data_IF_369749378095
#
_entry.id   IF_369749378095
#
_cell.length_a   1.000
_cell.length_b   1.000
_cell.length_c   1.000
_cell.angle_alpha   90.00
_cell.angle_beta   90.00
_cell.angle_gamma   90.00
#
_symmetry.space_group_name_H-M   'P 1'
#
loop_
_entity.id
_entity.type
_entity.pdbx_description
1 polymer ?
#
# COMPACT_ATOMS: atom_id res chain seq x y z
N UNK A 1 19.78 69.48 -65.99
CA UNK A 1 19.58 69.58 -64.11
C UNK A 1 20.27 68.39 -63.95
N UNK A 2 21.39 68.31 -63.70
CA UNK A 2 22.08 69.19 -62.11
C UNK A 2 21.52 67.62 -61.43
N UNK A 3 22.29 66.77 -60.43
CA UNK A 3 23.26 66.55 -60.07
C UNK A 3 24.29 65.13 -59.61
N UNK A 4 25.00 64.55 -59.42
CA UNK A 4 26.20 64.29 -58.82
C UNK A 4 25.68 64.45 -57.40
N UNK A 5 26.66 63.38 -56.54
CA UNK A 5 27.80 62.99 -56.60
C UNK A 5 27.87 61.94 -54.88
N UNK A 6 28.78 61.40 -55.16
CA UNK A 6 29.80 60.84 -53.59
C UNK A 6 29.24 60.24 -52.51
N UNK A 7 29.81 58.90 -52.56
CA UNK A 7 30.77 57.58 -51.61
C UNK A 7 31.15 59.03 -50.70
N UNK A 8 31.02 58.66 -49.37
CA UNK A 8 31.80 58.04 -48.38
C UNK A 8 31.58 56.58 -47.47
N UNK A 9 32.97 56.01 -47.50
CA UNK A 9 33.02 55.09 -46.55
C UNK A 9 33.29 54.91 -45.06
N UNK A 10 32.80 54.62 -44.11
CA UNK A 10 33.44 54.50 -43.35
C UNK A 10 33.43 53.26 -42.35
N UNK A 11 34.37 52.62 -41.83
CA UNK A 11 34.04 50.90 -41.29
C UNK A 11 34.12 51.54 -39.95
N UNK A 12 33.97 49.99 -39.25
CA UNK A 12 34.22 49.68 -37.67
C UNK A 12 33.47 50.90 -36.71
N UNK A 13 33.10 50.04 -35.74
CA UNK A 13 32.80 48.84 -35.18
C UNK A 13 32.23 48.68 -33.52
N UNK A 14 31.74 47.93 -32.70
CA UNK A 14 32.18 47.50 -31.30
C UNK A 14 30.37 48.00 -30.46
N UNK A 15 30.18 47.18 -29.50
CA UNK A 15 29.52 46.74 -28.69
C UNK A 15 28.51 47.89 -27.89
N UNK A 16 27.07 47.25 -27.44
CA UNK A 16 27.33 45.60 -26.96
C UNK A 16 25.39 45.36 -27.10
N UNK A 17 26.22 44.13 -26.30
CA UNK A 17 24.76 43.52 -26.46
C UNK A 17 23.81 43.36 -25.11
N UNK A 18 22.64 43.99 -25.40
CA UNK A 18 21.56 43.53 -24.69
C UNK A 18 20.68 42.64 -25.21
N UNK A 19 20.40 41.40 -25.22
CA UNK A 19 19.32 40.05 -25.37
C UNK A 19 18.22 40.43 -24.09
N UNK A 20 17.03 41.75 -24.12
CA UNK A 20 16.09 41.17 -23.54
C UNK A 20 15.66 39.85 -23.77
N UNK A 21 16.77 38.66 -23.37
CA UNK A 21 15.92 37.11 -22.84
C UNK A 21 14.85 37.67 -21.78
N UNK A 22 13.48 38.25 -21.95
CA UNK A 22 12.60 37.86 -21.27
C UNK A 22 12.65 36.55 -20.31
N UNK A 23 13.39 35.80 -19.52
CA UNK A 23 13.15 34.74 -18.96
C UNK A 23 11.84 35.00 -17.99
N UNK A 24 10.49 34.55 -18.83
CA UNK A 24 9.82 34.01 -18.51
C UNK A 24 10.30 32.96 -17.28
N UNK A 25 10.47 32.86 -16.51
CA UNK A 25 10.67 32.39 -14.86
C UNK A 25 9.26 31.30 -15.04
N UNK A 26 8.90 30.38 -16.15
CA UNK A 26 7.84 29.78 -14.91
C UNK A 26 8.08 29.11 -14.30
N UNK A 27 7.77 29.98 -12.90
CA UNK A 27 7.69 28.78 -11.86
C UNK A 27 6.82 27.90 -12.18
N UNK A 28 7.45 26.75 -12.18
CA UNK A 28 6.72 25.44 -12.26
C UNK A 28 6.46 25.30 -10.81
N UNK A 29 4.94 25.62 -10.39
CA UNK A 29 4.13 25.17 -9.24
C UNK A 29 4.05 23.51 -8.95
N UNK A 30 5.37 23.07 -9.05
CA UNK A 30 5.20 21.40 -8.07
C UNK A 30 3.62 21.55 -7.30
N UNK A 31 2.26 21.80 -7.90
CA UNK A 31 1.84 21.71 -7.23
C UNK A 31 1.79 20.07 -6.66
N UNK A 32 2.87 19.85 -5.46
CA UNK A 32 2.60 18.77 -5.14
C UNK A 32 1.24 18.31 -4.34
N UNK A 33 0.12 17.65 -5.11
CA UNK A 33 -0.85 16.96 -4.24
C UNK A 33 -0.19 16.21 -3.10
N UNK A 34 -0.75 16.36 -2.24
CA UNK A 34 -0.27 15.45 -0.72
C UNK A 34 -0.95 14.21 -1.35
N UNK A 35 0.07 13.09 -1.96
CA UNK A 35 -1.07 11.91 -2.73
C UNK A 35 -1.36 11.22 -0.76
N UNK A 36 -2.67 11.01 -0.90
CA UNK A 36 -2.97 10.37 0.42
C UNK A 36 -3.25 8.83 0.16
N UNK A 37 -2.98 7.99 0.68
CA UNK A 37 -3.68 6.00 0.19
C UNK A 37 -4.31 5.99 0.15
N UNK A 38 -4.30 5.23 -1.13
CA UNK A 38 -5.65 5.00 -1.89
C UNK A 38 -6.65 3.82 -1.37
N UNK A 39 -7.85 4.35 -1.98
CA UNK A 39 -9.27 3.86 -0.83
C UNK A 39 -9.65 3.09 -2.39
N UNK A 40 -10.20 1.61 -1.88
CA UNK A 40 -10.87 1.02 -3.03
C UNK A 40 -12.31 0.61 -2.79
N UNK A 41 -13.38 0.43 -3.51
CA UNK A 41 -14.55 -0.15 -3.68
C UNK A 41 -14.82 -1.59 -2.78
N UNK A 42 -13.82 -2.27 -3.06
CA UNK A 42 -13.77 -4.09 -2.69
C UNK A 42 -12.22 -4.19 -2.28
N UNK A 43 -12.63 -5.37 -1.37
CA UNK A 43 -11.64 -6.30 -1.18
C UNK A 43 -10.64 -6.98 -1.80
N UNK A 44 -11.57 -7.00 -3.27
CA UNK A 44 -11.16 -7.57 -4.30
C UNK A 44 -10.09 -6.36 -4.89
N UNK A 45 -10.58 -5.03 -5.30
CA UNK A 45 -9.69 -4.45 -6.24
C UNK A 45 -8.46 -3.80 -5.02
N UNK A 46 -8.64 -3.95 -3.47
CA UNK A 46 -7.56 -3.96 -2.67
C UNK A 46 -6.59 -5.03 -2.88
N UNK A 47 -6.77 -6.21 -2.92
CA UNK A 47 -5.74 -7.22 -3.06
C UNK A 47 -5.19 -7.68 -4.62
N UNK A 48 -6.05 -7.24 -5.23
CA UNK A 48 -5.14 -7.22 -6.34
C UNK A 48 -4.32 -5.98 -6.82
N UNK A 49 -4.24 -5.02 -5.69
CA UNK A 49 -3.46 -3.88 -6.57
C UNK A 49 -2.36 -4.29 -5.33
N UNK A 50 -2.25 -4.94 -4.03
CA UNK A 50 -1.30 -5.17 -3.14
C UNK A 50 -0.19 -6.40 -4.12
N UNK A 51 -1.06 -6.91 -4.88
CA UNK A 51 -0.02 -8.51 -5.24
C UNK A 51 0.42 -8.91 -4.64
N UNK A 52 0.11 -9.32 -2.88
CA UNK A 52 0.41 -10.18 -2.38
C UNK A 52 0.23 -11.40 -2.61
N UNK A 53 -1.43 -11.63 -2.70
CA UNK A 53 -2.15 -12.78 -2.95
C UNK A 53 -3.07 -12.93 -4.24
N UNK A 54 -2.95 -14.14 -4.65
CA UNK A 54 -3.61 -14.43 -6.05
C UNK A 54 -4.39 -16.22 -6.26
N UNK A 55 -5.35 -15.76 -6.51
CA UNK A 55 -6.53 -17.09 -6.91
C UNK A 55 -5.78 -17.58 -7.68
N UNK A 56 -5.28 -17.20 -8.61
CA UNK A 56 -4.34 -18.55 -9.76
C UNK A 56 -3.57 -19.45 -9.33
N UNK A 57 -3.02 -18.83 -8.13
CA UNK A 57 -2.07 -19.78 -7.20
C UNK A 57 -2.10 -20.67 -6.04
N UNK A 58 -3.90 -20.42 -5.81
CA UNK A 58 -4.34 -21.00 -4.08
C UNK A 58 -4.35 -19.79 -3.53
N UNK A 59 -3.49 -18.95 -3.46
CA UNK A 59 -3.11 -17.94 -2.31
C UNK A 59 -4.05 -16.97 -1.60
N UNK A 60 -5.45 -17.24 -2.42
CA UNK A 60 -6.21 -16.27 -2.22
C UNK A 60 -7.95 -17.33 -2.70
N UNK A 61 -8.44 -17.03 -1.86
CA UNK A 61 -9.80 -16.94 -2.08
C UNK A 61 -11.01 -16.29 -1.87
N UNK A 62 -12.38 -15.70 -2.73
CA UNK A 62 -13.28 -15.22 -1.92
C UNK A 62 -14.31 -16.44 -1.87
N UNK A 63 -14.62 -16.40 -0.24
CA UNK A 63 -15.62 -17.80 0.07
C UNK A 63 -16.96 -16.46 0.01
N UNK A 64 -17.34 -15.63 0.26
CA UNK A 64 -17.75 -14.40 0.10
C UNK A 64 -17.68 -13.38 -0.11
N UNK A 65 -18.51 -12.47 -1.24
CA UNK A 65 -18.12 -11.14 -1.61
C UNK A 65 -19.58 -10.22 -0.93
N UNK A 66 -20.43 -10.71 -0.50
CA UNK A 66 -21.66 -10.04 -0.09
C UNK A 66 -20.83 -8.99 0.96
N UNK A 67 -21.66 -7.68 0.43
CA UNK A 67 -21.03 -6.77 1.41
C UNK A 67 -21.51 -6.61 3.17
N UNK A 68 -22.18 -7.40 3.32
CA UNK A 68 -22.96 -8.20 4.60
C UNK A 68 -21.82 -8.90 5.30
N UNK A 69 -21.34 -9.77 4.63
CA UNK A 69 -20.84 -10.86 4.97
C UNK A 69 -19.53 -11.12 4.01
N UNK A 70 -18.20 -10.24 4.15
CA UNK A 70 -17.11 -10.87 3.23
C UNK A 70 -16.32 -11.57 4.09
N UNK A 71 -16.44 -12.64 2.83
CA UNK A 71 -15.07 -13.61 3.89
C UNK A 71 -14.14 -14.09 2.84
N UNK A 72 -12.71 -13.80 3.05
CA UNK A 72 -11.60 -14.38 2.58
C UNK A 72 -10.96 -15.21 3.25
N UNK A 73 -10.58 -16.19 2.24
CA UNK A 73 -9.05 -17.19 2.24
C UNK A 73 -7.94 -16.34 2.34
N UNK A 74 -6.56 -16.30 2.99
CA UNK A 74 -5.60 -16.28 2.35
C UNK A 74 -4.22 -17.34 3.03
N UNK A 75 -2.89 -17.72 1.88
CA UNK A 75 -2.92 -18.56 1.95
C UNK A 75 -1.57 -18.45 1.41
N UNK A 76 -0.17 -18.43 2.57
CA UNK A 76 1.27 -18.14 2.09
C UNK A 76 1.86 -19.70 2.09
N UNK A 77 2.55 -19.34 1.37
CA UNK A 77 3.36 -21.13 1.57
C UNK A 77 3.76 -21.34 2.60
N UNK A 78 4.68 -22.17 3.14
CA UNK A 78 5.06 -22.34 3.81
C UNK A 78 5.97 -23.59 3.59
N UNK A 79 7.07 -24.01 4.15
CA UNK A 79 7.83 -25.30 3.77
C UNK A 79 7.50 -26.91 4.82
N UNK A 80 7.67 -27.86 4.49
CA UNK A 80 7.09 -28.99 5.23
C UNK A 80 8.15 -29.05 6.68
N UNK A 81 9.26 -28.67 6.64
CA UNK A 81 10.24 -28.37 7.55
C UNK A 81 10.09 -27.00 8.07
N UNK A 82 9.54 -25.92 8.23
CA UNK A 82 8.72 -25.05 9.07
C UNK A 82 8.84 -25.37 10.66
N UNK A 83 9.19 -24.68 11.46
CA UNK A 83 9.14 -25.04 12.77
C UNK A 83 7.28 -24.82 12.96
N UNK A 84 6.66 -25.56 14.09
CA UNK A 84 5.04 -25.47 14.20
C UNK A 84 4.59 -23.53 14.78
N UNK A 85 6.05 -23.53 15.60
CA UNK A 85 5.45 -22.34 16.14
C UNK A 85 5.80 -20.95 14.89
N UNK A 86 6.75 -21.17 13.74
CA UNK A 86 7.08 -20.41 12.83
C UNK A 86 5.56 -20.18 11.79
N UNK A 87 5.23 -21.40 11.59
CA UNK A 87 3.74 -22.01 10.70
C UNK A 87 2.28 -21.05 11.34
N UNK A 88 2.09 -21.49 13.21
CA UNK A 88 1.51 -20.13 13.64
C UNK A 88 1.44 -18.82 13.68
N UNK A 89 2.56 -18.33 13.65
CA UNK A 89 2.84 -16.82 13.64
C UNK A 89 2.68 -16.66 12.11
N UNK A 90 3.05 -16.99 11.27
CA UNK A 90 2.31 -17.14 9.68
C UNK A 90 1.26 -16.80 9.84
N UNK A 91 0.11 -17.50 10.08
CA UNK A 91 -1.32 -17.85 10.34
C UNK A 91 -2.11 -16.18 10.74
N UNK A 92 -1.09 -16.52 11.84
CA UNK A 92 -1.93 -14.63 12.75
C UNK A 92 -1.57 -14.01 11.81
N UNK A 93 0.01 -13.73 11.48
CA UNK A 93 0.27 -12.57 10.73
C UNK A 93 -0.58 -12.18 9.57
N UNK A 94 -0.92 -13.15 8.94
CA UNK A 94 -1.75 -12.73 7.42
C UNK A 94 -2.80 -12.28 8.09
N UNK A 95 -3.57 -12.87 9.01
CA UNK A 95 -4.92 -11.96 9.65
C UNK A 95 -4.84 -10.68 9.98
N UNK A 96 -3.58 -10.93 10.43
CA UNK A 96 -3.55 -9.34 11.16
C UNK A 96 -3.29 -7.97 9.93
N UNK A 97 -2.44 -8.34 9.24
CA UNK A 97 -1.82 -8.02 8.04
C UNK A 97 -3.53 -7.40 7.07
N UNK A 98 -3.89 -8.21 6.16
CA UNK A 98 -4.98 -8.69 5.53
C UNK A 98 -6.33 -7.34 6.48
N UNK A 99 -5.98 -8.08 7.67
CA UNK A 99 -7.64 -7.08 8.58
C UNK A 99 -7.08 -5.40 8.45
N UNK A 100 -6.21 -5.17 8.70
CA UNK A 100 -5.87 -3.68 8.86
C UNK A 100 -5.03 -3.24 8.10
N UNK A 101 -4.80 -3.73 6.48
CA UNK A 101 -4.47 -3.30 5.46
C UNK A 101 -6.29 -3.46 4.69
N UNK A 102 -7.24 -3.89 5.18
CA UNK A 102 -8.25 -3.58 4.31
C UNK A 102 -9.52 -2.56 5.04
N UNK A 103 -9.22 -2.28 6.23
CA UNK A 103 -9.37 -0.96 6.80
C UNK A 103 -8.93 -0.11 6.84
N UNK A 104 -7.43 0.07 6.56
CA UNK A 104 -6.70 1.34 6.44
C UNK A 104 -7.73 1.39 4.79
N UNK A 105 -7.67 0.19 3.28
CA UNK A 105 -7.67 0.95 2.20
C UNK A 105 -9.28 0.48 1.99
N UNK A 106 -10.41 0.36 2.28
CA UNK A 106 -11.53 0.39 2.26
C UNK A 106 -12.85 0.99 3.12
N UNK A 107 -13.94 1.27 2.98
CA UNK A 107 -14.90 1.18 3.71
C UNK A 107 -15.51 0.16 4.65
N UNK A 108 -15.34 -0.76 4.71
CA UNK A 108 -15.99 -1.97 5.32
C UNK A 108 -15.45 -1.90 7.25
N UNK A 109 -16.65 -2.11 7.68
CA UNK A 109 -16.81 -2.24 9.02
C UNK A 109 -16.37 -3.74 9.84
N UNK A 110 -16.22 -4.73 8.90
CA UNK A 110 -16.05 -5.86 9.28
C UNK A 110 -15.50 -6.33 8.25
N UNK A 111 -14.41 -8.11 8.58
CA UNK A 111 -14.24 -9.06 7.08
C UNK A 111 -13.68 -10.21 8.40
N UNK A 112 -14.37 -11.36 7.53
CA UNK A 112 -14.15 -12.59 7.97
C UNK A 112 -12.81 -12.97 7.41
N UNK A 113 -11.65 -13.72 7.64
CA UNK A 113 -10.35 -13.76 7.39
C UNK A 113 -9.86 -15.50 8.05
N UNK A 114 -10.03 -16.07 6.98
CA UNK A 114 -9.56 -17.56 6.57
C UNK A 114 -7.98 -16.98 6.36
N UNK A 115 -6.86 -17.91 7.38
CA UNK A 115 -5.60 -18.25 6.98
C UNK A 115 -5.88 -19.21 7.40
N UNK A 116 -5.03 -20.19 6.39
CA UNK A 116 -4.76 -21.81 5.88
C UNK A 116 -3.29 -21.46 4.95
N UNK A 117 -1.76 -21.87 5.63
CA UNK A 117 -1.10 -22.18 4.78
C UNK A 117 -1.47 -23.27 3.57
N UNK A 118 -0.85 -23.09 2.95
CA UNK A 118 -0.60 -23.73 1.64
C UNK A 118 0.93 -24.61 1.39
N UNK A 119 1.12 -25.68 0.76
CA UNK A 119 2.93 -25.98 0.54
C UNK A 119 3.62 -25.67 -0.40
N UNK A 120 4.45 -24.95 -0.27
CA UNK A 120 5.59 -24.36 -0.94
C UNK A 120 5.53 -25.09 -2.44
N UNK A 121 5.85 -26.47 -2.37
CA UNK A 121 6.17 -27.17 -3.68
C UNK A 121 4.73 -27.96 -4.07
N UNK A 122 3.58 -27.90 -3.67
CA UNK A 122 2.11 -28.38 -3.84
C UNK A 122 1.34 -27.21 -3.62
N UNK A 123 1.10 -26.11 -4.36
CA UNK A 123 0.21 -25.13 -4.21
C UNK A 123 -1.39 -25.71 -4.26
N UNK A 124 -1.46 -26.77 -4.14
CA UNK A 124 -2.69 -27.49 -4.13
C UNK A 124 -2.87 -28.20 -2.93
N UNK A 125 -1.86 -28.12 -1.98
CA UNK A 125 -2.35 -28.89 -0.90
C UNK A 125 -2.22 -27.98 0.54
N UNK A 126 -2.96 -27.98 0.95
CA UNK A 126 -3.47 -27.04 2.74
C UNK A 126 -3.15 -27.45 3.65
N UNK A 127 -2.50 -26.89 4.31
CA UNK A 127 -2.08 -27.38 5.65
C UNK A 127 -3.59 -26.78 6.85
N UNK A 128 -4.65 -27.65 6.87
CA UNK A 128 -5.80 -27.37 7.65
C UNK A 128 -5.20 -27.33 9.26
N UNK A 129 -4.64 -28.24 9.56
CA UNK A 129 -4.45 -28.23 10.58
C UNK A 129 -3.57 -26.63 11.69
N UNK A 130 -2.97 -26.16 10.47
CA UNK A 130 -3.01 -24.75 11.17
C UNK A 130 -3.63 -23.34 11.29
N UNK A 131 -5.08 -23.87 10.45
CA UNK A 131 -6.22 -23.10 10.32
C UNK A 131 -6.57 -22.42 11.04
N UNK A 132 -6.57 -20.85 10.64
CA UNK A 132 -7.49 -19.92 11.70
C UNK A 132 -8.39 -19.11 11.03
N UNK A 133 -9.98 -19.13 11.43
CA UNK A 133 -10.33 -18.21 11.01
C UNK A 133 -11.20 -17.54 11.64
N UNK A 134 -10.66 -15.96 11.45
CA UNK A 134 -11.17 -14.87 12.70
C UNK A 134 -12.71 -13.92 11.65
N UNK A 135 -12.74 -13.18 12.52
CA UNK A 135 -13.66 -12.18 12.08
C UNK A 135 -13.49 -10.88 12.91
N UNK A 136 -13.45 -10.39 11.85
CA UNK A 136 -12.66 -8.73 12.67
C UNK A 136 -13.20 -7.53 12.56
N UNK A 137 -13.76 -6.61 13.32
CA UNK A 137 -14.58 -5.40 12.97
C UNK A 137 -13.57 -4.06 12.85
N UNK A 138 -13.11 -3.33 12.77
CA UNK A 138 -13.02 -1.71 12.11
C UNK A 138 -12.80 -1.53 13.78
N UNK A 139 -14.14 -1.35 14.23
CA UNK A 139 -13.61 -0.04 16.06
C UNK A 139 -12.66 -1.10 16.60
N UNK A 140 -13.04 -2.25 16.81
CA UNK A 140 -12.00 -3.01 17.50
C UNK A 140 -10.45 -2.50 17.27
N UNK A 141 -10.21 -2.86 15.72
CA UNK A 141 -8.84 -2.72 14.96
C UNK A 141 -8.29 -1.29 15.08
N UNK A 142 -9.41 -0.67 15.25
CA UNK A 142 -8.98 1.26 15.53
C UNK A 142 -8.78 1.31 17.10
N UNK A 143 -9.01 0.24 18.16
CA UNK A 143 -8.95 0.45 18.98
C UNK A 143 -7.51 0.18 19.62
N UNK A 144 -6.88 -1.19 18.72
CA UNK A 144 -5.53 -1.58 18.77
C UNK A 144 -4.81 -0.47 18.10
N UNK A 145 -5.09 -0.11 17.30
CA UNK A 145 -4.20 1.31 17.04
C UNK A 145 -3.73 2.44 17.68
N UNK A 146 -4.79 2.76 18.80
CA UNK A 146 -4.71 4.05 19.86
C UNK A 146 -3.77 3.27 21.32
N UNK A 147 -4.13 1.81 21.85
CA UNK A 147 -3.28 1.30 22.32
C UNK A 147 -1.86 1.39 22.25
N UNK A 148 -1.16 0.73 20.77
CA UNK A 148 -0.01 -0.02 20.38
C UNK A 148 0.58 1.36 19.35
N UNK A 149 0.09 2.56 18.84
CA UNK A 149 0.26 3.11 18.02
C UNK A 149 -0.23 5.12 18.56
N UNK A 150 -0.73 5.05 19.71
CA UNK A 150 -1.73 6.46 20.05
C UNK A 150 -2.58 7.11 18.55
N UNK A 151 -3.11 6.19 17.60
CA UNK A 151 -3.89 6.84 16.46
C UNK A 151 -4.93 5.77 16.44
N UNK A 152 -5.54 6.66 16.06
CA UNK A 152 -7.34 5.73 15.25
C UNK A 152 -7.48 5.79 13.43
N UNK A 153 -5.89 6.22 12.76
CA UNK A 153 -5.96 6.33 11.56
C UNK A 153 -5.05 5.47 11.12
N UNK A 154 -5.55 4.53 10.28
CA UNK A 154 -4.93 3.55 9.40
C UNK A 154 -3.52 3.96 8.84
N UNK A 155 -4.15 5.09 8.07
CA UNK A 155 -3.02 5.88 7.39
C UNK A 155 -1.82 5.47 7.77
N UNK A 156 -1.48 5.83 9.36
CA UNK A 156 0.07 5.39 10.00
C UNK A 156 0.61 4.66 9.57
N UNK A 157 -0.26 2.84 9.23
CA UNK A 157 0.33 1.94 8.89
C UNK A 157 1.41 1.69 7.63
N UNK A 158 1.45 3.00 6.87
CA UNK A 158 2.21 3.09 5.45
C UNK A 158 3.25 4.12 5.23
N UNK A 159 3.67 4.31 4.33
CA UNK A 159 4.80 5.43 3.96
C UNK A 159 4.76 5.35 2.40
N UNK A 160 4.52 6.46 2.27
CA UNK A 160 4.79 6.52 0.22
C UNK A 160 6.15 6.70 -0.27
N UNK A 161 6.56 5.29 -0.82
CA UNK A 161 7.96 5.63 -1.35
C UNK A 161 8.05 5.22 -2.69
N UNK A 162 8.67 6.23 -3.32
CA UNK A 162 8.74 6.04 -4.78
C UNK A 162 7.43 5.87 -5.62
N UNK A 163 6.72 6.45 -4.90
CA UNK A 163 5.30 6.60 -5.77
C UNK A 163 4.46 5.83 -5.38
N UNK A 164 4.91 4.52 -3.96
CA UNK A 164 4.28 3.27 -3.80
C UNK A 164 3.60 3.39 -2.52
N UNK A 165 2.95 2.52 -1.85
CA UNK A 165 2.87 3.02 -0.98
C UNK A 165 3.13 1.87 0.03
N UNK A 166 3.79 1.23 0.53
CA UNK A 166 4.24 0.71 1.50
C UNK A 166 4.08 0.35 2.82
N UNK A 167 3.38 -0.92 3.69
CA UNK A 167 3.58 -1.11 4.79
C UNK A 167 5.12 -0.08 5.95
N UNK A 168 4.31 0.31 7.02
CA UNK A 168 5.99 0.94 7.92
C UNK A 168 6.59 -0.17 8.85
N UNK A 169 7.32 0.60 9.80
CA UNK A 169 7.17 0.33 11.42
C UNK A 169 6.76 0.01 12.09
N UNK A 170 5.15 0.92 11.82
CA UNK A 170 4.04 0.53 13.09
C UNK A 170 3.02 -0.21 12.53
N UNK A 171 3.36 -0.59 11.17
CA UNK A 171 2.59 -2.44 10.85
C UNK A 171 3.58 -3.35 11.45
N UNK A 172 4.48 -3.49 11.03
CA UNK A 172 5.44 -4.27 11.18
C UNK A 172 5.38 -4.38 13.24
N UNK A 173 5.54 -3.17 14.00
CA UNK A 173 4.60 -3.83 14.99
C UNK A 173 3.89 -4.60 15.66
N UNK A 174 2.91 -3.93 14.79
CA UNK A 174 1.15 -5.05 15.22
C UNK A 174 1.53 -6.52 14.38
N UNK A 175 2.43 -6.85 13.40
CA UNK A 175 2.23 -7.67 12.79
C UNK A 175 3.63 -8.97 13.11
N UNK A 176 4.34 -8.12 13.83
CA UNK A 176 5.82 -8.99 14.52
C UNK A 176 5.81 -8.68 16.02
N UNK A 177 5.89 -7.88 16.46
CA UNK A 177 6.49 -7.36 17.79
C UNK A 177 5.22 -7.51 18.72
N UNK A 178 3.96 -7.15 18.13
CA UNK A 178 3.09 -7.16 19.32
C UNK A 178 1.88 -8.28 18.70
N UNK A 179 2.27 -9.15 17.75
CA UNK A 179 1.74 -10.26 17.08
C UNK A 179 0.49 -10.96 17.59
N UNK A 180 0.95 -11.48 18.66
CA UNK A 180 -0.25 -12.17 20.07
C UNK A 180 -0.70 -11.48 20.92
N UNK A 181 -0.39 -10.11 21.14
CA UNK A 181 -1.21 -8.90 21.90
C UNK A 181 -2.46 -8.55 20.69
N UNK A 182 -2.32 -8.38 19.91
CA UNK A 182 -2.92 -8.02 18.37
C UNK A 182 -3.84 -9.11 18.03
N UNK A 183 -3.34 -10.11 18.00
CA UNK A 183 -4.01 -11.28 17.53
C UNK A 183 -5.31 -11.61 18.73
N UNK A 184 -4.86 -11.82 19.89
CA UNK A 184 -5.83 -12.19 20.66
C UNK A 184 -6.81 -10.99 21.38
N UNK A 185 -6.80 -9.66 20.77
CA UNK A 185 -7.44 -9.22 20.67
C UNK A 185 -8.94 -8.87 19.67
N UNK A 186 -8.15 -9.12 18.59
CA UNK A 186 -9.36 -9.03 17.19
C UNK A 186 -10.44 -9.81 17.18
N UNK A 187 -10.15 -10.65 18.09
CA UNK A 187 -11.34 -11.79 17.96
C UNK A 187 -12.91 -11.36 18.59
N UNK A 188 -13.73 -11.79 18.86
CA UNK A 188 -15.30 -10.74 18.75
C UNK A 188 -15.86 -11.97 19.92
#
# INVERSE_FOLDING_TARGET
MTKNSILNLLFILSIAASALLASCKSETKTNTEAKTLPQYETVREMLEDSGDFYEENGSLKFISEEKSNIHIQVSKPISKNDSKSAVEEIVKRDIVYVAFQTFAQTNLNELTITSVPLDFEDRKKYYDSYKKTLKVDRAKAKSILKEHLNSDDFSILFNLENGIWLPNKNFDKLKFEKLEEVYSKMDI
#
